data_IF_078266892005
#
_entry.id   IF_078266892005
#
_cell.length_a   1.000
_cell.length_b   1.000
_cell.length_c   1.000
_cell.angle_alpha   90.00
_cell.angle_beta   90.00
_cell.angle_gamma   90.00
#
_symmetry.space_group_name_H-M   'P 1'
#
loop_
_entity.id
_entity.type
_entity.pdbx_description
1 polymer ?
#
# COMPACT_ATOMS: atom_id res chain seq x y z
N UNK A 1 11.42 -8.69 10.05
CA UNK A 1 10.36 -9.85 9.36
C UNK A 1 9.81 -9.50 8.26
N UNK A 2 9.92 -10.39 6.72
CA UNK A 2 9.37 -10.02 5.83
C UNK A 2 8.12 -10.43 5.56
N UNK A 3 7.16 -9.98 5.08
CA UNK A 3 5.54 -10.00 5.64
C UNK A 3 5.37 -9.96 3.99
N UNK A 4 4.44 -11.37 3.73
CA UNK A 4 3.78 -11.82 1.98
C UNK A 4 2.75 -11.87 2.08
N UNK A 5 1.83 -10.56 1.99
CA UNK A 5 0.38 -10.32 1.68
C UNK A 5 -0.27 -11.58 0.95
N UNK A 6 -1.14 -12.16 1.39
CA UNK A 6 -1.94 -12.81 0.20
C UNK A 6 -3.14 -12.60 0.39
N UNK A 7 -3.30 -12.18 -1.31
CA UNK A 7 -4.50 -11.39 -1.54
C UNK A 7 -5.84 -12.28 -1.75
N UNK A 8 -7.17 -12.68 -0.62
CA UNK A 8 -7.78 -12.94 -1.41
C UNK A 8 -8.55 -12.06 -2.52
N UNK A 9 -8.71 -12.90 -3.32
CA UNK A 9 -9.04 -12.28 -4.75
C UNK A 9 -10.40 -12.82 -4.96
N UNK A 10 -11.55 -11.78 -5.25
CA UNK A 10 -12.83 -12.36 -5.80
C UNK A 10 -12.51 -13.34 -6.45
N UNK A 11 -13.43 -14.56 -6.34
CA UNK A 11 -13.22 -15.91 -6.64
C UNK A 11 -14.40 -15.96 -7.56
N UNK A 12 -14.38 -15.58 -8.65
CA UNK A 12 -15.66 -16.02 -9.32
C UNK A 12 -16.25 -17.26 -9.32
N UNK A 13 -17.65 -17.82 -9.01
CA UNK A 13 -18.15 -18.82 -8.94
C UNK A 13 -17.68 -19.95 -10.11
N UNK A 14 -16.69 -20.71 -9.68
CA UNK A 14 -15.84 -21.51 -10.61
C UNK A 14 -15.53 -21.35 -11.80
N UNK A 15 -14.23 -20.98 -11.63
CA UNK A 15 -12.94 -21.20 -12.71
C UNK A 15 -12.43 -22.79 -12.62
N UNK A 16 -13.52 -23.96 -13.34
CA UNK A 16 -12.47 -25.20 -13.90
C UNK A 16 -11.20 -25.19 -14.23
N UNK A 17 -10.17 -24.57 -12.84
CA UNK A 17 -8.95 -24.86 -13.68
C UNK A 17 -8.48 -25.78 -12.94
N UNK A 18 -8.45 -27.21 -13.57
CA UNK A 18 -7.07 -28.32 -13.66
C UNK A 18 -5.95 -27.50 -13.34
N UNK A 19 -5.53 -27.14 -12.93
CA UNK A 19 -4.51 -25.76 -12.45
C UNK A 19 -3.46 -26.58 -11.23
N UNK A 20 -3.62 -27.45 -10.65
CA UNK A 20 -3.12 -28.74 -9.64
C UNK A 20 -1.65 -28.40 -10.08
N UNK A 21 -0.17 -27.83 -9.43
CA UNK A 21 1.00 -28.47 -9.83
C UNK A 21 1.02 -29.32 -8.71
N UNK A 22 1.72 -31.08 -9.31
CA UNK A 22 2.09 -31.92 -8.78
C UNK A 22 3.06 -31.61 -7.46
N UNK A 23 3.77 -31.00 -7.54
CA UNK A 23 4.62 -30.62 -5.90
C UNK A 23 3.62 -30.10 -5.04
N UNK A 24 3.23 -28.86 -5.53
CA UNK A 24 1.41 -28.47 -4.43
C UNK A 24 1.16 -29.80 -3.72
N UNK A 25 0.18 -30.32 -4.79
CA UNK A 25 -0.52 -31.25 -4.38
C UNK A 25 0.28 -32.42 -3.19
N UNK A 26 1.73 -32.57 -3.94
CA UNK A 26 2.78 -33.77 -3.23
C UNK A 26 2.52 -32.41 -1.61
N UNK A 27 2.96 -31.53 -1.27
CA UNK A 27 2.89 -30.83 -0.08
C UNK A 27 1.59 -30.62 0.89
N UNK A 28 0.24 -30.52 0.06
CA UNK A 28 -1.02 -30.84 0.74
C UNK A 28 -1.11 -32.29 1.26
N UNK A 29 -0.64 -32.79 0.53
CA UNK A 29 -0.76 -34.73 1.37
C UNK A 29 -0.04 -34.55 2.26
N UNK A 30 1.12 -33.95 2.49
CA UNK A 30 1.90 -34.23 3.48
C UNK A 30 1.98 -33.04 5.09
N UNK A 31 0.56 -32.62 4.82
CA UNK A 31 0.31 -31.48 6.01
C UNK A 31 0.10 -32.58 6.96
N UNK A 32 -0.41 -32.29 8.25
CA UNK A 32 -0.53 -32.87 9.25
C UNK A 32 -2.00 -33.10 9.39
N UNK A 33 -2.73 -34.02 9.77
CA UNK A 33 -4.13 -34.39 9.79
C UNK A 33 -4.74 -32.66 10.66
N UNK A 34 -4.67 -32.62 11.68
CA UNK A 34 -4.46 -31.32 12.38
C UNK A 34 -4.83 -30.23 11.55
N UNK A 35 -3.70 -29.86 10.54
CA UNK A 35 -3.93 -29.15 9.47
C UNK A 35 -4.97 -29.17 8.40
N UNK A 36 -4.99 -30.41 8.06
CA UNK A 36 -5.62 -30.82 6.79
C UNK A 36 -6.98 -30.50 7.04
N UNK A 37 -7.36 -30.94 8.68
CA UNK A 37 -8.84 -30.70 9.21
C UNK A 37 -9.40 -29.42 9.70
N UNK A 38 -8.37 -28.08 9.28
CA UNK A 38 -8.70 -26.99 9.38
C UNK A 38 -9.21 -26.02 8.51
N UNK A 39 -10.25 -25.79 8.20
CA UNK A 39 -11.38 -24.88 7.56
C UNK A 39 -10.63 -23.04 7.28
N UNK A 40 -9.37 -23.13 7.90
CA UNK A 40 -8.81 -22.00 7.38
C UNK A 40 -8.00 -21.64 6.24
N UNK A 41 -7.69 -21.46 5.28
CA UNK A 41 -6.71 -21.43 3.98
C UNK A 41 -5.55 -21.36 4.48
N UNK A 42 -4.70 -21.43 3.97
CA UNK A 42 -3.19 -21.82 4.06
C UNK A 42 -2.28 -21.24 2.58
N UNK A 43 -1.42 -21.03 3.29
CA UNK A 43 0.27 -20.69 2.16
C UNK A 43 1.05 -21.71 2.27
N UNK A 44 1.19 -21.99 1.78
CA UNK A 44 2.21 -23.06 1.35
C UNK A 44 3.97 -22.14 0.81
N UNK A 45 4.91 -22.35 1.43
CA UNK A 45 5.66 -21.61 0.27
C UNK A 45 7.40 -22.41 1.04
N UNK A 46 8.17 -22.44 -0.03
CA UNK A 46 9.31 -22.98 -0.34
C UNK A 46 10.52 -22.57 -1.30
N UNK A 47 11.91 -23.34 -1.13
CA UNK A 47 12.97 -23.16 -1.77
C UNK A 47 12.62 -24.23 -3.26
N UNK A 48 12.63 -23.47 -4.38
CA UNK A 48 12.87 -23.91 -5.63
C UNK A 48 11.33 -24.09 -6.11
N UNK A 49 11.07 -24.84 -6.97
CA UNK A 49 10.05 -25.79 -8.09
C UNK A 49 8.85 -26.47 -7.42
N UNK A 50 9.86 -27.30 -6.76
CA UNK A 50 9.64 -28.25 -5.71
C UNK A 50 8.83 -28.34 -4.50
N UNK A 51 9.13 -26.69 -4.05
CA UNK A 51 8.60 -26.60 -2.53
C UNK A 51 9.71 -27.17 -1.77
N UNK A 52 10.93 -27.31 -2.13
CA UNK A 52 12.04 -27.93 -0.68
C UNK A 52 12.26 -27.56 0.25
N UNK A 53 11.67 -27.51 1.55
CA UNK A 53 11.50 -27.37 2.76
C UNK A 53 10.62 -26.39 2.69
N UNK A 54 9.30 -26.42 1.97
CA UNK A 54 7.99 -26.22 2.58
C UNK A 54 7.68 -25.55 3.92
N UNK A 55 7.02 -24.50 4.03
CA UNK A 55 6.23 -24.18 5.25
C UNK A 55 5.14 -23.76 4.97
N UNK A 56 4.38 -24.22 5.94
CA UNK A 56 2.64 -24.31 5.72
C UNK A 56 2.18 -23.12 6.98
N UNK A 57 1.72 -21.86 6.21
CA UNK A 57 1.43 -21.42 7.18
C UNK A 57 -0.14 -21.01 7.01
N UNK A 58 -0.82 -21.01 8.42
CA UNK A 58 -2.33 -20.85 8.35
C UNK A 58 -2.96 -19.03 8.09
N UNK A 59 -4.00 -18.96 7.00
CA UNK A 59 -4.10 -17.57 7.38
C UNK A 59 -5.60 -17.21 8.65
N UNK A 60 -5.08 -15.55 9.11
CA UNK A 60 -6.38 -15.02 9.95
C UNK A 60 -7.03 -15.02 9.17
N UNK A 61 -8.34 -15.28 9.02
CA UNK A 61 -9.57 -14.90 8.22
C UNK A 61 -10.47 -14.52 8.86
N UNK A 62 -10.92 -13.27 8.47
CA UNK A 62 -12.64 -11.97 8.26
C UNK A 62 -13.07 -12.29 7.91
N UNK A 63 -14.07 -12.50 8.37
CA UNK A 63 -15.46 -12.58 7.29
C UNK A 63 -15.54 -10.85 7.16
N UNK A 64 -16.05 -10.98 6.05
CA UNK A 64 -16.25 -9.46 5.90
C UNK A 64 -17.27 -9.06 5.13
N UNK A 65 -17.87 -7.80 5.02
CA UNK A 65 -19.33 -7.51 3.89
C UNK A 65 -18.78 -6.35 3.02
N UNK A 66 -18.72 -6.43 1.92
CA UNK A 66 -18.66 -5.01 1.04
C UNK A 66 -19.64 -4.08 1.16
N UNK A 67 -19.72 -3.01 1.91
CA UNK A 67 -20.05 -2.08 2.27
C UNK A 67 -20.66 -1.63 1.55
N UNK A 68 -20.14 -1.28 -0.09
CA UNK A 68 -20.93 -1.06 -1.17
C UNK A 68 -22.22 -1.74 -2.61
N UNK A 69 -21.76 -3.21 -1.91
CA UNK A 69 -22.35 -4.16 -2.49
C UNK A 69 -23.46 -4.38 -1.80
N UNK A 70 -24.55 -3.92 -2.59
CA UNK A 70 -26.25 -3.68 -2.02
C UNK A 70 -27.02 -5.41 -1.87
N UNK A 71 -25.98 -6.29 -2.73
CA UNK A 71 -26.63 -7.78 -2.51
C UNK A 71 -26.46 -8.25 -1.19
N UNK A 72 -25.30 -7.67 -0.27
CA UNK A 72 -24.57 -8.46 0.98
C UNK A 72 -24.17 -9.11 0.97
N UNK A 73 -23.21 -9.85 -0.22
CA UNK A 73 -22.36 -10.71 -0.24
C UNK A 73 -21.43 -10.64 0.63
N UNK A 74 -21.03 -12.29 1.50
CA UNK A 74 -20.04 -11.68 2.60
C UNK A 74 -18.59 -12.67 2.22
N UNK A 75 -17.60 -11.99 2.29
CA UNK A 75 -16.31 -12.65 1.51
C UNK A 75 -15.40 -12.62 2.86
N UNK A 76 -14.35 -13.74 2.75
CA UNK A 76 -13.13 -13.72 3.62
C UNK A 76 -11.94 -13.16 3.29
N UNK A 77 -11.46 -12.09 4.26
CA UNK A 77 -10.36 -11.71 4.11
C UNK A 77 -9.15 -12.80 4.71
N UNK A 78 -8.37 -13.04 3.53
CA UNK A 78 -7.51 -14.34 4.38
C UNK A 78 -6.11 -13.00 4.27
N UNK A 79 -5.25 -12.93 5.26
CA UNK A 79 -4.05 -12.41 6.01
C UNK A 79 -3.20 -13.15 6.57
N UNK A 80 -2.09 -13.82 5.94
CA UNK A 80 -0.76 -14.26 6.18
C UNK A 80 0.23 -13.34 6.27
N UNK A 81 1.25 -14.01 7.54
CA UNK A 81 2.58 -13.56 7.55
C UNK A 81 3.12 -14.65 7.57
N UNK A 82 4.29 -14.99 6.32
CA UNK A 82 5.39 -15.87 6.22
C UNK A 82 6.50 -15.23 7.01
N UNK A 83 7.12 -16.53 7.99
CA UNK A 83 8.63 -15.86 8.27
C UNK A 83 9.68 -16.58 8.47
N UNK A 84 10.56 -16.43 8.99
CA UNK A 84 12.36 -17.42 8.14
C UNK A 84 12.64 -17.09 6.87
N UNK A 85 11.82 -16.13 6.37
CA UNK A 85 12.40 -15.45 4.44
C UNK A 85 13.54 -14.95 4.69
N UNK A 86 15.05 -15.43 3.75
CA UNK A 86 16.02 -15.21 3.88
C UNK A 86 15.97 -14.39 2.65
N UNK A 87 17.15 -13.65 2.61
CA UNK A 87 17.58 -12.46 1.51
C UNK A 87 18.08 -13.22 0.32
N UNK A 88 18.48 -12.60 -0.93
CA UNK A 88 19.06 -13.46 -1.98
C UNK A 88 18.48 -14.45 -2.29
N UNK A 89 17.35 -15.17 -1.63
CA UNK A 89 16.70 -16.35 -2.72
C UNK A 89 15.06 -16.35 -3.32
N UNK A 90 15.43 -17.50 -4.28
CA UNK A 90 13.65 -17.62 -4.60
C UNK A 90 13.07 -18.60 -4.18
N UNK A 91 12.23 -18.36 -3.63
CA UNK A 91 10.58 -18.72 -3.07
C UNK A 91 10.07 -18.96 -4.15
N UNK A 92 8.87 -20.52 -3.74
CA UNK A 92 7.84 -20.84 -4.40
C UNK A 92 6.93 -20.71 -3.30
N UNK A 93 5.57 -19.77 -3.45
CA UNK A 93 4.60 -20.28 -3.24
C UNK A 93 3.17 -20.48 -3.83
N UNK A 94 2.13 -20.99 -2.87
CA UNK A 94 0.79 -21.30 -3.49
C UNK A 94 -0.08 -21.32 -2.08
N UNK A 95 -1.09 -20.62 -2.68
CA UNK A 95 -2.37 -20.62 -1.54
C UNK A 95 -3.52 -21.27 -2.00
N UNK A 96 -4.34 -21.51 -1.27
CA UNK A 96 -5.93 -21.71 -0.73
C UNK A 96 -6.64 -20.55 -1.07
N UNK A 97 -7.22 -20.53 -2.50
CA UNK A 97 -8.17 -19.43 -2.92
C UNK A 97 -9.79 -19.59 -2.70
N UNK A 98 -10.06 -20.80 -2.03
CA UNK A 98 -11.42 -21.35 -1.35
C UNK A 98 -12.03 -22.60 -2.50
N UNK A 99 -10.96 -22.46 -3.59
CA UNK A 99 -11.18 -23.55 -4.78
C UNK A 99 -9.82 -24.60 -4.89
N UNK A 100 -9.51 -24.67 -3.81
CA UNK A 100 -7.93 -25.32 -3.96
C UNK A 100 -6.75 -24.66 -4.01
N UNK A 101 -5.24 -25.08 -4.07
CA UNK A 101 -4.29 -23.49 -4.28
C UNK A 101 -4.11 -23.80 -5.57
N UNK A 102 -3.52 -22.61 -5.58
CA UNK A 102 -2.86 -21.55 -6.60
C UNK A 102 -1.85 -22.18 -7.46
N UNK A 103 -1.48 -22.21 -8.81
CA UNK A 103 -0.37 -22.48 -9.11
C UNK A 103 0.87 -21.70 -8.49
N UNK A 104 2.25 -22.56 -8.43
CA UNK A 104 2.70 -21.57 -7.80
C UNK A 104 3.30 -20.34 -8.74
N UNK A 105 3.83 -19.39 -7.54
CA UNK A 105 4.49 -18.22 -7.83
C UNK A 105 5.47 -18.06 -7.62
N UNK A 106 6.26 -17.55 -8.33
CA UNK A 106 7.85 -17.23 -7.97
C UNK A 106 8.15 -15.80 -6.68
N UNK A 107 8.59 -16.22 -6.14
CA UNK A 107 9.29 -14.70 -5.41
C UNK A 107 10.87 -14.91 -4.74
N UNK A 108 11.53 -13.93 -5.87
CA UNK A 108 12.70 -13.27 -5.47
C UNK A 108 12.80 -12.33 -3.83
N UNK A 109 13.65 -12.69 -3.39
CA UNK A 109 14.03 -11.72 -2.09
C UNK A 109 14.80 -11.27 -2.24
N UNK A 110 14.99 -10.00 -2.28
CA UNK A 110 16.71 -8.69 -2.54
C UNK A 110 17.38 -9.14 -1.21
N UNK A 111 18.31 -8.25 -1.52
CA UNK A 111 19.81 -7.71 -0.70
C UNK A 111 18.68 -6.59 0.33
N UNK A 112 19.15 -6.78 1.65
CA UNK A 112 18.64 -6.01 2.89
C UNK A 112 19.93 -5.24 3.32
N UNK A 113 21.08 -5.02 2.51
CA UNK A 113 21.82 -4.55 2.60
C UNK A 113 22.25 -3.18 1.69
N UNK A 114 21.74 -3.82 0.43
CA UNK A 114 21.97 -2.71 -0.66
C UNK A 114 20.71 -2.99 -1.48
N UNK A 115 19.72 -2.27 -1.38
CA UNK A 115 18.14 -2.12 -2.03
C UNK A 115 17.86 -0.92 -3.11
N UNK A 116 16.85 -0.94 -4.00
CA UNK A 116 15.99 0.13 -4.40
C UNK A 116 14.39 -0.27 -3.63
N UNK A 117 13.86 0.98 -3.57
CA UNK A 117 12.43 0.61 -3.62
C UNK A 117 11.57 1.84 -4.72
N UNK A 118 10.59 1.14 -5.70
CA UNK A 118 9.78 2.24 -5.86
C UNK A 118 8.62 3.46 -5.31
N UNK A 119 8.68 4.63 -5.02
CA UNK A 119 7.67 5.53 -4.54
C UNK A 119 6.62 5.66 -5.81
N UNK A 120 5.22 5.81 -5.46
CA UNK A 120 4.44 6.31 -6.11
C UNK A 120 3.25 7.12 -5.46
N UNK A 121 2.57 7.61 -6.19
CA UNK A 121 0.87 7.93 -5.28
C UNK A 121 0.36 8.04 -6.45
N UNK A 122 -1.09 8.01 -5.64
CA UNK A 122 -2.64 8.13 -6.45
C UNK A 122 -2.41 7.64 -7.96
N UNK A 123 -2.33 5.96 -7.65
CA UNK A 123 -3.19 5.55 -9.03
C UNK A 123 -4.44 5.45 -9.45
N UNK A 124 -4.82 5.60 -8.42
CA UNK A 124 -6.76 5.91 -8.42
C UNK A 124 -7.35 5.34 -9.70
N UNK A 125 -7.31 3.92 -9.61
CA UNK A 125 -7.80 3.08 -10.43
C UNK A 125 -9.53 3.28 -10.76
N UNK A 126 -9.63 3.40 -11.87
CA UNK A 126 -11.30 3.95 -11.80
C UNK A 126 -11.14 5.73 -12.54
N UNK A 127 -10.30 6.21 -12.34
CA UNK A 127 -10.30 7.42 -12.43
C UNK A 127 -10.65 8.01 -14.10
N UNK A 128 -10.02 7.23 -14.77
CA UNK A 128 -10.95 7.01 -15.88
C UNK A 128 -12.06 6.92 -16.60
N UNK A 129 -13.30 6.98 -15.49
CA UNK A 129 -14.64 6.99 -15.97
C UNK A 129 -14.97 7.99 -16.03
N UNK A 130 -15.54 8.56 -16.92
CA UNK A 130 -15.90 10.05 -17.18
C UNK A 130 -17.71 9.88 -17.22
N UNK A 131 -18.07 9.03 -17.23
CA UNK A 131 -19.21 9.04 -16.46
C UNK A 131 -19.77 9.39 -14.84
N UNK A 132 -20.74 10.55 -14.75
CA UNK A 132 -21.12 10.55 -13.93
C UNK A 132 -21.89 9.62 -12.78
N UNK A 133 -22.09 8.90 -11.81
CA UNK A 133 -22.70 7.77 -11.41
C UNK A 133 -24.19 7.79 -11.28
N UNK A 134 -24.93 6.63 -12.19
CA UNK A 134 -26.17 6.66 -11.69
C UNK A 134 -26.44 4.72 -12.15
N UNK A 135 -27.01 4.15 -11.44
CA UNK A 135 -27.05 3.05 -10.96
C UNK A 135 -27.78 2.72 -12.13
N UNK A 136 -27.20 2.27 -13.26
CA UNK A 136 -27.42 2.33 -14.73
C UNK A 136 -26.40 1.20 -15.29
N UNK A 137 -26.47 -0.22 -16.25
CA UNK A 137 -25.56 -1.18 -16.72
C UNK A 137 -24.61 -0.18 -17.70
N UNK A 138 -24.67 0.86 -18.17
CA UNK A 138 -23.83 1.63 -18.87
C UNK A 138 -22.49 2.23 -17.74
N UNK A 139 -23.27 2.65 -16.95
CA UNK A 139 -22.64 3.32 -15.27
C UNK A 139 -21.35 2.03 -15.34
N UNK A 140 -22.13 0.87 -15.11
CA UNK A 140 -21.13 0.12 -14.41
C UNK A 140 -20.31 -0.59 -15.68
N UNK A 141 -20.79 -0.44 -16.79
CA UNK A 141 -19.50 -0.93 -17.95
C UNK A 141 -18.55 -0.08 -18.06
N UNK A 142 -19.05 0.88 -17.82
CA UNK A 142 -18.06 2.36 -18.08
C UNK A 142 -16.68 2.41 -17.11
N UNK A 143 -17.53 2.03 -15.80
CA UNK A 143 -16.09 1.73 -14.34
C UNK A 143 -15.18 0.22 -14.78
N UNK A 144 -15.99 -0.64 -15.40
CA UNK A 144 -15.08 -1.54 -15.28
C UNK A 144 -14.31 -1.67 -16.77
N UNK A 145 -14.72 -0.71 -17.76
CA UNK A 145 -13.37 -0.14 -18.84
C UNK A 145 -12.66 0.70 -17.99
N UNK A 146 -12.74 1.22 -17.35
CA UNK A 146 -11.94 2.27 -16.43
C UNK A 146 -11.12 1.64 -15.90
N UNK A 147 -11.51 0.65 -14.81
CA UNK A 147 -10.48 0.07 -13.87
C UNK A 147 -10.08 -1.28 -14.71
N UNK A 148 -10.10 -1.41 -15.98
CA UNK A 148 -9.28 -2.16 -17.08
C UNK A 148 -7.76 -1.20 -17.84
N UNK A 149 -8.60 -0.16 -17.93
CA UNK A 149 -7.68 0.79 -18.63
C UNK A 149 -6.26 1.09 -17.53
N UNK A 150 -7.03 1.81 -16.45
CA UNK A 150 -6.18 2.43 -15.34
C UNK A 150 -5.03 1.46 -14.48
N UNK A 151 -5.65 0.11 -14.87
CA UNK A 151 -5.06 -1.45 -14.01
C UNK A 151 -3.97 -1.67 -15.63
N UNK A 152 -4.00 -1.61 -16.79
CA UNK A 152 -3.05 -1.27 -17.90
C UNK A 152 -2.00 -0.53 -17.66
N UNK A 153 -2.42 0.85 -17.11
CA UNK A 153 -1.53 1.75 -16.94
C UNK A 153 -0.40 1.38 -15.91
N UNK A 154 -1.11 0.97 -14.37
CA UNK A 154 -0.71 0.91 -13.37
C UNK A 154 0.62 -0.57 -13.68
N UNK A 155 -0.10 -1.31 -14.44
CA UNK A 155 0.80 -2.41 -14.59
C UNK A 155 2.16 -2.00 -15.55
N UNK A 156 2.16 -1.45 -16.45
CA UNK A 156 3.23 -0.55 -17.57
C UNK A 156 4.23 0.27 -16.37
N UNK A 157 3.36 1.19 -15.71
CA UNK A 157 4.56 2.03 -14.46
C UNK A 157 5.16 0.51 -13.62
N UNK A 158 4.78 -0.32 -13.28
CA UNK A 158 5.33 -0.88 -12.22
C UNK A 158 6.25 -1.98 -13.06
N UNK A 159 6.40 -2.38 -14.49
CA UNK A 159 7.01 -3.12 -15.24
C UNK A 159 8.18 -2.44 -15.76
N UNK A 160 7.93 -1.08 -16.24
CA UNK A 160 8.84 0.10 -16.56
C UNK A 160 9.88 0.23 -15.14
N UNK A 161 9.75 0.51 -13.77
CA UNK A 161 9.94 0.41 -13.08
C UNK A 161 11.03 -0.66 -12.59
N UNK A 162 10.76 -2.06 -12.64
CA UNK A 162 11.49 -3.51 -12.77
C UNK A 162 12.52 -2.88 -13.92
N UNK A 163 12.34 -2.71 -15.31
CA UNK A 163 12.66 -2.68 -15.74
C UNK A 163 14.14 -1.96 -15.72
N UNK A 164 13.90 -1.04 -15.37
CA UNK A 164 14.53 0.31 -15.05
C UNK A 164 15.80 0.16 -13.52
N UNK A 165 15.02 -0.79 -13.38
CA UNK A 165 16.37 -1.48 -11.78
C UNK A 165 16.84 -2.41 -12.53
N UNK A 166 16.78 -3.19 -13.28
CA UNK A 166 16.92 -4.53 -13.87
C UNK A 166 16.61 -5.65 -12.82
N UNK A 167 15.51 -5.67 -12.68
CA UNK A 167 14.61 -6.39 -11.56
C UNK A 167 15.14 -6.05 -9.97
N UNK A 168 15.66 -5.24 -9.38
CA UNK A 168 16.22 -5.15 -8.28
C UNK A 168 15.58 -4.19 -6.97
N UNK A 169 14.57 -3.96 -7.87
CA UNK A 169 12.87 -3.05 -6.71
C UNK A 169 12.67 -4.89 -5.81
N UNK A 170 12.78 -4.05 -4.43
CA UNK A 170 12.76 -4.93 -3.37
C UNK A 170 10.82 -4.84 -3.06
N UNK A 171 10.43 -3.62 -3.35
CA UNK A 171 9.09 -3.26 -2.94
C UNK A 171 8.53 -2.07 -3.90
N UNK A 172 7.32 -1.82 -3.53
CA UNK A 172 7.09 -0.52 -3.69
C UNK A 172 6.36 0.61 -2.37
N UNK A 173 6.27 1.25 -1.75
CA UNK A 173 5.44 1.97 -1.45
C UNK A 173 4.65 3.41 -2.09
N UNK A 174 3.51 3.04 -1.57
CA UNK A 174 2.43 3.58 -2.40
C UNK A 174 1.64 5.13 -1.18
N UNK A 175 1.73 5.86 -1.82
CA UNK A 175 1.08 7.35 -0.74
C UNK A 175 -0.10 7.24 -0.65
N UNK A 176 -0.95 6.66 -1.34
CA UNK A 176 -2.52 6.79 -1.19
C UNK A 176 -3.25 6.55 -2.09
N UNK A 177 -4.50 6.88 -2.09
CA UNK A 177 -5.48 7.00 -3.49
C UNK A 177 -5.30 5.32 -4.73
N UNK A 178 -5.08 4.49 -3.83
CA UNK A 178 -5.31 3.45 -4.87
C UNK A 178 -6.41 2.92 -5.97
N UNK A 179 -7.75 3.52 -4.98
CA UNK A 179 -8.74 3.85 -6.12
C UNK A 179 -9.35 4.93 -6.34
N UNK A 180 -10.02 4.97 -7.26
CA UNK A 180 -10.74 6.27 -7.29
C UNK A 180 -12.00 6.48 -6.75
N UNK A 181 -12.82 5.27 -6.23
CA UNK A 181 -13.94 5.02 -5.62
C UNK A 181 -14.20 5.48 -3.82
N UNK A 182 -15.20 7.00 -3.36
CA UNK A 182 -15.16 7.09 -2.00
C UNK A 182 -16.56 6.80 -1.52
N UNK A 183 -16.68 6.58 -0.67
CA UNK A 183 -18.07 6.25 -0.25
C UNK A 183 -18.46 7.55 0.25
N UNK A 184 -18.08 8.60 0.89
CA UNK A 184 -18.15 9.48 0.89
C UNK A 184 -18.71 10.70 -0.36
N UNK A 185 -18.05 10.73 -1.35
CA UNK A 185 -17.93 11.75 -2.41
C UNK A 185 -18.40 11.20 -3.69
N UNK A 186 -18.75 10.28 -3.70
CA UNK A 186 -19.61 10.09 -5.22
C UNK A 186 -20.72 10.52 -4.90
N UNK A 187 -20.97 11.14 -6.06
CA UNK A 187 -22.69 12.03 -6.28
C UNK A 187 -23.65 10.36 -6.46
N UNK A 188 -23.21 9.36 -6.65
CA UNK A 188 -23.96 8.15 -6.73
C UNK A 188 -23.08 7.05 -5.64
N UNK A 189 -23.41 7.22 -4.55
CA UNK A 189 -23.26 6.56 -3.47
C UNK A 189 -23.75 4.72 -3.15
N UNK A 190 -24.17 4.71 -4.81
CA UNK A 190 -25.03 3.21 -5.09
C UNK A 190 -24.45 2.46 -6.08
N UNK A 191 -23.72 3.17 -6.71
CA UNK A 191 -23.01 3.21 -8.19
C UNK A 191 -21.66 2.77 -8.67
N UNK A 192 -21.40 3.37 -7.71
CA UNK A 192 -19.41 2.95 -7.91
C UNK A 192 -19.04 2.24 -6.99
N UNK A 193 -18.36 0.88 -7.24
CA UNK A 193 -17.89 -0.08 -6.35
C UNK A 193 -16.33 -0.10 -6.39
N UNK A 194 -16.18 0.22 -4.93
CA UNK A 194 -14.58 0.33 -4.72
C UNK A 194 -13.78 -1.13 -4.79
N UNK A 195 -14.53 -2.19 -4.67
CA UNK A 195 -14.24 -3.58 -4.86
C UNK A 195 -13.37 -4.29 -6.16
N UNK A 196 -14.09 -3.29 -7.39
CA UNK A 196 -13.82 -3.65 -8.63
C UNK A 196 -12.15 -2.90 -8.97
N UNK A 197 -12.16 -1.88 -8.32
CA UNK A 197 -11.25 -0.95 -8.41
C UNK A 197 -9.70 -0.97 -7.94
N UNK A 198 -10.03 -2.03 -6.58
CA UNK A 198 -8.69 -3.23 -5.75
C UNK A 198 -8.54 -3.96 -6.33
N UNK A 199 -9.59 -4.81 -6.51
CA UNK A 199 -8.80 -5.84 -8.03
C UNK A 199 -8.46 -4.99 -8.80
N UNK A 200 -8.56 -3.98 -9.65
CA UNK A 200 -8.17 -3.74 -10.56
C UNK A 200 -6.31 -3.12 -10.49
N UNK A 201 -6.36 -2.45 -9.11
CA UNK A 201 -5.28 -2.28 -8.54
C UNK A 201 -4.20 -3.79 -8.06
N UNK A 202 -4.49 -4.64 -7.86
CA UNK A 202 -4.49 -5.81 -7.41
C UNK A 202 -4.01 -6.68 -8.37
N UNK A 203 -3.92 -6.13 -9.54
CA UNK A 203 -4.55 -7.16 -10.70
C UNK A 203 -3.33 -7.33 -11.42
N UNK A 204 -1.81 -6.35 -11.43
CA UNK A 204 -0.54 -6.57 -12.07
C UNK A 204 0.21 -7.51 -11.81
N UNK A 205 0.43 -8.37 -12.96
CA UNK A 205 1.59 -10.02 -12.59
C UNK A 205 2.38 -9.67 -11.81
N UNK A 206 3.38 -8.17 -11.91
CA UNK A 206 4.53 -7.96 -11.20
C UNK A 206 4.33 -7.77 -9.53
N UNK A 207 3.58 -7.43 -8.85
CA UNK A 207 2.45 -7.70 -7.74
C UNK A 207 2.73 -9.07 -6.94
N UNK A 208 2.85 -10.45 -7.86
CA UNK A 208 3.29 -11.65 -7.35
C UNK A 208 4.64 -11.70 -6.42
N UNK A 209 5.46 -10.98 -7.15
CA UNK A 209 6.84 -10.85 -7.13
C UNK A 209 7.57 -9.42 -5.97
N UNK A 210 6.53 -8.39 -6.44
CA UNK A 210 6.95 -7.46 -5.74
C UNK A 210 5.86 -6.81 -4.58
N UNK A 211 6.28 -6.70 -3.42
CA UNK A 211 5.68 -6.42 -2.43
C UNK A 211 5.07 -4.75 -2.28
N UNK A 212 3.99 -4.59 -2.10
CA UNK A 212 3.62 -3.09 -1.95
C UNK A 212 3.61 -2.44 -0.44
N UNK A 213 3.60 -1.65 0.02
CA UNK A 213 3.18 -1.08 1.33
C UNK A 213 2.63 0.21 1.01
N UNK A 214 0.99 0.22 1.52
CA UNK A 214 0.31 1.14 1.37
C UNK A 214 0.10 2.41 2.49
N UNK A 215 -0.24 3.40 2.32
CA UNK A 215 -0.88 4.53 3.26
C UNK A 215 -2.29 4.39 2.68
N UNK A 216 -3.08 5.46 3.96
CA UNK A 216 -4.34 5.45 3.10
C UNK A 216 -4.39 7.08 2.57
N UNK A 217 -5.16 7.01 1.20
CA UNK A 217 -5.45 8.54 1.03
C UNK A 217 -6.86 8.60 1.24
N UNK A 218 -7.16 9.41 0.51
CA UNK A 218 -8.97 10.19 0.98
C UNK A 218 -10.14 9.58 0.18
N UNK A 219 -9.50 8.86 -1.31
CA UNK A 219 -10.55 7.83 -1.41
C UNK A 219 -10.49 6.31 -0.62
N UNK A 220 -9.44 6.40 -0.28
CA UNK A 220 -9.58 5.24 0.41
C UNK A 220 -9.90 5.33 2.23
N UNK A 221 -9.90 6.41 2.66
CA UNK A 221 -9.89 6.33 3.74
C UNK A 221 -11.66 6.15 4.81
N UNK A 222 -12.53 6.31 3.78
CA UNK A 222 -13.95 5.84 4.27
C UNK A 222 -14.62 4.73 4.18
N UNK A 223 -13.90 3.82 3.81
CA UNK A 223 -13.93 2.55 2.93
C UNK A 223 -13.47 1.94 3.68
N UNK A 224 -14.27 0.42 4.48
CA UNK A 224 -13.26 -0.54 5.05
C UNK A 224 -12.87 -1.37 4.04
N UNK A 225 -12.96 -1.60 2.57
CA UNK A 225 -12.77 -2.85 2.20
C UNK A 225 -10.77 -2.42 1.98
N UNK A 226 -10.51 -0.80 1.75
CA UNK A 226 -8.96 -0.82 2.18
C UNK A 226 -8.23 -1.95 3.28
N UNK A 227 -9.01 -2.06 4.43
CA UNK A 227 -8.23 -2.57 5.73
C UNK A 227 -8.31 -4.20 5.42
N UNK A 228 -9.23 -5.07 4.69
CA UNK A 228 -9.51 -6.01 4.15
C UNK A 228 -8.78 -6.45 3.13
N UNK A 229 -7.80 -5.43 2.40
CA UNK A 229 -6.66 -6.03 1.02
C UNK A 229 -5.57 -5.87 1.09
N UNK A 230 -5.04 -4.82 2.22
CA UNK A 230 -4.09 -4.82 2.64
C UNK A 230 -3.67 -5.27 4.21
N UNK A 231 -2.64 -6.10 4.34
CA UNK A 231 -1.84 -6.96 5.25
C UNK A 231 -0.82 -5.69 6.08
N UNK A 232 -0.98 -5.43 6.83
CA UNK A 232 0.06 -3.51 7.53
C UNK A 232 0.39 -3.75 8.82
N UNK A 233 2.17 -4.50 8.35
CA UNK A 233 2.64 -4.51 9.13
C UNK A 233 2.72 -3.75 10.73
N UNK A 234 2.98 -4.44 12.00
CA UNK A 234 2.81 -3.82 13.32
C UNK A 234 1.80 -2.66 13.29
N UNK A 235 0.44 -2.49 12.38
CA UNK A 235 -0.70 -1.88 12.32
C UNK A 235 -0.72 -1.14 14.45
N UNK A 236 -1.43 -0.15 14.30
CA UNK A 236 -1.69 0.71 15.34
C UNK A 236 -3.14 0.91 15.05
N UNK A 237 -3.66 1.06 16.60
CA UNK A 237 -4.93 2.04 15.99
C UNK A 237 -4.78 3.72 16.59
N UNK A 238 -3.36 3.65 16.72
CA UNK A 238 -3.39 5.62 16.03
C UNK A 238 -3.67 5.81 15.12
N UNK A 239 -3.77 7.06 15.03
CA UNK A 239 -4.06 7.20 13.08
C UNK A 239 -5.06 6.68 12.82
N UNK A 240 -6.61 6.39 13.35
CA UNK A 240 -7.65 5.47 13.19
C UNK A 240 -9.11 5.94 13.57
N UNK A 241 -9.01 7.40 13.92
CA UNK A 241 -10.21 8.30 14.70
C UNK A 241 -11.41 8.37 12.89
N UNK A 242 -11.90 7.93 13.35
CA UNK A 242 -13.63 8.25 12.08
C UNK A 242 -12.69 7.64 10.55
N UNK A 243 -11.78 6.97 10.52
CA UNK A 243 -11.58 6.54 9.43
C UNK A 243 -10.87 5.03 9.13
N UNK A 244 -10.51 4.73 8.22
CA UNK A 244 -10.36 3.08 7.99
C UNK A 244 -8.53 2.85 8.30
N UNK A 245 -7.88 2.29 8.66
CA UNK A 245 -6.62 2.09 8.47
C UNK A 245 -5.83 2.45 9.90
N UNK A 246 -5.14 2.84 9.90
CA UNK A 246 -4.22 3.50 11.08
C UNK A 246 -2.99 3.67 10.76
N UNK A 247 -1.79 3.89 11.62
CA UNK A 247 -0.70 4.19 11.53
C UNK A 247 0.48 2.83 11.83
N UNK A 248 1.39 2.60 10.85
CA UNK A 248 1.72 1.27 10.74
C UNK A 248 3.28 1.39 10.74
N UNK A 249 4.11 0.87 10.81
CA UNK A 249 5.45 0.46 10.15
C UNK A 249 6.04 -0.82 9.82
N UNK A 250 7.74 -0.79 8.77
CA UNK A 250 7.95 -1.68 8.67
C UNK A 250 9.29 -1.52 8.59
N UNK A 251 10.53 -2.58 8.92
CA UNK A 251 11.77 -2.16 8.85
C UNK A 251 12.34 -3.25 7.39
N UNK A 252 13.23 -2.46 6.79
CA UNK A 252 14.02 -2.97 5.75
C UNK A 252 15.42 -2.96 5.37
N UNK A 253 16.22 -3.85 5.95
CA UNK A 253 17.57 -3.81 6.21
C UNK A 253 17.92 -2.80 7.43
N UNK A 254 18.58 -1.49 7.24
CA UNK A 254 18.70 -0.52 8.09
C UNK A 254 17.78 0.37 8.31
N UNK A 255 16.86 0.41 7.53
CA UNK A 255 15.71 1.71 7.08
C UNK A 255 14.14 0.75 7.99
N UNK A 256 13.84 2.05 8.42
CA UNK A 256 12.21 2.37 8.78
C UNK A 256 11.47 3.13 8.07
N UNK A 257 10.82 2.45 7.42
CA UNK A 257 9.52 2.61 6.97
C UNK A 257 8.44 3.31 8.18
N UNK A 258 7.92 4.44 8.31
CA UNK A 258 6.25 4.60 9.49
C UNK A 258 5.60 5.15 7.92
N UNK A 259 4.53 4.34 8.00
CA UNK A 259 3.36 4.70 7.18
C UNK A 259 2.26 5.48 7.95
N UNK A 260 1.83 6.50 7.98
CA UNK A 260 0.72 7.73 8.47
C UNK A 260 -0.22 7.30 8.05
N UNK A 261 -1.61 7.58 8.39
CA UNK A 261 -2.91 7.49 8.21
C UNK A 261 -3.10 8.93 8.50
N UNK A 262 -2.79 10.13 7.33
CA UNK A 262 -2.74 11.54 7.97
C UNK A 262 -4.65 11.88 7.49
N UNK A 263 -5.21 11.08 6.89
CA UNK A 263 -6.65 10.87 7.06
C UNK A 263 -7.28 11.24 8.43
N UNK A 264 -6.69 10.85 9.31
CA UNK A 264 -6.77 11.02 10.44
C UNK A 264 -5.82 12.38 10.92
N UNK A 265 -6.88 13.42 11.18
CA UNK A 265 -5.71 14.82 11.40
C UNK A 265 -5.50 14.88 13.02
N UNK A 266 -5.51 13.69 13.64
CA UNK A 266 -5.11 14.02 14.88
C UNK A 266 -3.42 13.55 14.83
N UNK A 267 -2.60 14.90 15.50
CA UNK A 267 -1.33 14.49 14.82
C UNK A 267 -0.81 14.25 16.30
N UNK A 268 -1.54 14.69 17.33
CA UNK A 268 -1.13 14.01 18.61
C UNK A 268 -0.55 12.40 18.56
N UNK A 269 -2.34 11.57 17.82
CA UNK A 269 -1.67 10.29 17.89
C UNK A 269 -0.53 9.95 16.85
N UNK A 270 -0.79 10.74 15.79
CA UNK A 270 0.76 10.17 15.09
C UNK A 270 1.87 10.58 15.57
N UNK A 271 1.79 11.68 16.58
CA UNK A 271 3.66 12.10 17.44
C UNK A 271 3.70 10.76 18.20
N UNK A 272 2.43 10.34 18.89
CA UNK A 272 2.82 9.23 19.66
C UNK A 272 3.37 8.26 18.98
N UNK A 273 2.80 7.82 17.91
CA UNK A 273 3.58 6.89 16.84
C UNK A 273 4.65 6.90 16.28
N UNK A 274 5.26 8.07 16.08
CA UNK A 274 6.78 7.82 15.57
C UNK A 274 7.36 7.82 16.77
N UNK A 275 7.11 8.26 17.90
CA UNK A 275 8.11 8.34 19.24
C UNK A 275 8.03 7.01 19.68
N UNK A 276 7.01 6.16 19.39
CA UNK A 276 7.15 5.20 19.86
C UNK A 276 7.91 4.03 19.08
N UNK A 277 7.57 4.01 17.99
CA UNK A 277 8.11 3.73 16.84
C UNK A 277 9.57 3.69 16.48
N UNK A 278 10.22 4.81 16.81
CA UNK A 278 11.49 5.36 16.81
C UNK A 278 12.35 4.96 17.76
N UNK A 279 11.70 5.11 19.15
CA UNK A 279 12.25 3.94 20.67
C UNK A 279 12.35 2.82 20.61
N UNK A 280 11.66 2.02 19.53
CA UNK A 280 12.02 1.22 19.46
C UNK A 280 12.80 0.28 18.45
N UNK A 281 12.95 1.28 17.45
CA UNK A 281 13.60 0.95 16.60
C UNK A 281 15.39 1.60 16.34
N UNK A 282 15.53 1.73 17.24
CA UNK A 282 16.62 2.58 17.67
C UNK A 282 18.26 2.01 16.69
N UNK A 283 18.24 1.27 16.41
CA UNK A 283 18.94 0.41 15.35
C UNK A 283 19.18 0.67 14.07
N UNK A 284 17.86 1.41 13.32
CA UNK A 284 17.73 1.72 12.12
C UNK A 284 18.62 3.11 11.74
N UNK A 285 19.40 2.73 10.67
CA UNK A 285 20.65 4.31 10.04
C UNK A 285 19.22 5.74 9.31
N UNK A 286 18.43 5.14 8.95
CA UNK A 286 17.27 5.80 7.77
C UNK A 286 15.59 5.70 8.31
N UNK A 287 15.28 6.94 8.52
CA UNK A 287 13.69 6.84 9.14
C UNK A 287 12.72 7.88 7.59
N UNK A 288 12.07 6.89 7.31
CA UNK A 288 11.55 7.34 5.66
C UNK A 288 9.87 7.20 6.52
N UNK A 289 9.56 8.32 6.28
CA UNK A 289 7.41 8.57 6.49
C UNK A 289 7.49 8.73 5.43
N UNK A 290 5.38 7.91 5.23
CA UNK A 290 5.00 8.48 4.42
C UNK A 290 3.86 8.55 4.64
N UNK A 291 2.83 9.44 4.41
CA UNK A 291 1.73 9.75 4.53
C UNK A 291 0.94 9.95 2.42
N UNK A 292 0.11 10.51 2.64
CA UNK A 292 -0.86 10.48 1.80
C UNK A 292 -0.78 11.99 1.22
N UNK A 293 -1.03 13.29 2.53
CA UNK A 293 -1.19 14.34 1.92
C UNK A 293 0.23 15.49 1.66
N UNK A 294 0.18 15.97 0.71
CA UNK A 294 1.41 16.92 0.10
C UNK A 294 1.90 18.21 0.91
N UNK A 295 2.61 17.54 1.91
CA UNK A 295 2.72 19.18 2.91
C UNK A 295 3.67 19.73 2.59
N UNK A 296 4.46 19.71 1.65
CA UNK A 296 5.49 20.39 0.98
C UNK A 296 4.89 20.51 -0.82
N UNK A 297 4.08 20.37 -1.29
CA UNK A 297 3.71 19.94 -2.73
C UNK A 297 3.44 21.15 -3.39
N UNK A 298 3.62 21.33 -4.68
CA UNK A 298 3.73 22.22 -5.83
C UNK A 298 2.44 22.52 -6.74
N UNK A 299 1.13 21.59 -5.88
CA UNK A 299 -0.03 21.87 -7.23
C UNK A 299 -1.15 22.31 -6.25
N UNK A 300 -2.66 22.41 -6.63
CA UNK A 300 -3.61 22.79 -6.30
C UNK A 300 -3.56 22.49 -4.52
N UNK A 301 -3.77 21.17 -3.93
CA UNK A 301 -3.93 20.98 -2.71
C UNK A 301 -3.03 21.18 -1.50
N UNK A 302 -1.80 21.68 -1.84
CA UNK A 302 -0.57 22.07 -0.83
C UNK A 302 -1.15 23.01 -0.14
N UNK A 303 -1.16 23.99 -0.94
CA UNK A 303 -2.20 25.46 -0.01
C UNK A 303 -3.72 25.09 0.97
N UNK A 304 -3.81 24.02 0.75
CA UNK A 304 -5.07 24.11 1.59
C UNK A 304 -5.33 24.38 3.13
N UNK A 305 -5.93 24.89 4.08
CA UNK A 305 -5.53 24.55 5.40
C UNK A 305 -5.64 23.45 6.72
N UNK A 306 -6.45 22.53 5.85
CA UNK A 306 -5.83 21.25 6.30
C UNK A 306 -4.55 20.84 6.25
N UNK A 307 -3.69 21.41 5.20
CA UNK A 307 -2.53 20.43 4.48
C UNK A 307 -1.44 21.44 5.20
N UNK A 308 -1.87 22.70 5.04
CA UNK A 308 -1.06 23.54 5.83
C UNK A 308 -1.20 23.49 7.12
N UNK A 309 -2.29 22.81 8.00
CA UNK A 309 -2.00 22.36 9.48
C UNK A 309 -1.14 21.40 9.70
N UNK A 310 -1.43 20.47 9.01
CA UNK A 310 -0.31 19.24 8.77
C UNK A 310 0.97 19.62 8.75
N UNK A 311 1.52 20.26 8.03
CA UNK A 311 2.08 21.04 7.25
C UNK A 311 3.42 21.29 9.00
N UNK A 312 2.74 22.25 9.71
CA UNK A 312 3.03 22.97 10.53
C UNK A 312 3.40 22.36 11.57
N UNK A 313 2.45 21.63 12.12
CA UNK A 313 2.12 20.10 13.15
C UNK A 313 3.07 19.05 12.88
N UNK A 314 3.23 18.17 12.22
CA UNK A 314 4.37 17.34 11.28
C UNK A 314 6.07 17.47 11.46
N UNK A 315 5.96 19.01 10.75
CA UNK A 315 7.04 19.11 10.83
C UNK A 315 8.30 19.37 11.80
N UNK A 316 8.08 19.74 13.17
CA UNK A 316 8.71 19.53 14.16
C UNK A 316 9.02 18.13 14.76
N UNK A 317 7.94 17.62 14.84
CA UNK A 317 7.70 16.23 15.11
C UNK A 317 8.43 15.24 14.60
N UNK A 318 8.77 15.65 12.83
CA UNK A 318 9.82 14.82 12.16
C UNK A 318 11.27 14.92 12.58
N UNK A 319 11.47 16.53 12.09
CA UNK A 319 12.79 16.85 13.00
C UNK A 319 13.24 16.48 14.68
N UNK A 320 12.51 16.51 15.64
CA UNK A 320 12.95 15.93 16.36
C UNK A 320 12.65 14.59 16.62
N UNK A 321 12.01 14.08 15.73
CA UNK A 321 12.75 12.12 15.43
C UNK A 321 13.56 11.90 14.26
N UNK A 322 14.51 12.77 13.51
CA UNK A 322 15.33 12.71 12.63
C UNK A 322 14.94 11.75 11.42
N UNK A 323 13.88 12.11 10.98
CA UNK A 323 13.34 11.84 9.91
C UNK A 323 14.10 12.18 8.52
N UNK A 324 14.33 11.50 7.88
CA UNK A 324 15.41 11.54 6.81
C UNK A 324 14.72 12.06 5.76
N UNK A 325 13.25 11.51 5.43
CA UNK A 325 12.56 11.85 4.18
C UNK A 325 11.37 11.64 4.63
N UNK A 326 10.63 12.18 3.61
CA UNK A 326 9.11 12.08 3.99
C UNK A 326 8.11 11.59 2.74
N UNK A 327 7.43 10.98 1.96
CA UNK A 327 7.05 10.43 1.04
C UNK A 327 5.93 11.01 0.35
N UNK A 328 5.13 11.76 -0.20
CA UNK A 328 4.10 12.58 -0.11
C UNK A 328 2.68 11.85 -1.27
N UNK A 329 1.82 12.02 -1.49
CA UNK A 329 0.98 11.93 -2.80
C UNK A 329 -0.22 13.01 -2.54
N UNK A 330 -1.70 12.84 -3.37
CA UNK A 330 -2.42 13.76 -3.65
C UNK A 330 -2.25 15.02 -4.45
N UNK A 331 -1.10 15.87 -4.44
CA UNK A 331 -1.25 17.40 -5.29
C UNK A 331 -1.13 16.33 -7.05
N UNK A 332 -1.02 15.04 -7.29
CA UNK A 332 -0.71 14.50 -8.94
C UNK A 332 0.31 15.14 -9.48
N UNK A 333 1.21 15.69 -9.01
CA UNK A 333 2.79 15.76 -9.24
C UNK A 333 3.75 16.37 -8.88
N UNK A 334 5.02 15.49 -9.31
CA UNK A 334 6.36 15.32 -8.76
C UNK A 334 6.85 16.84 -8.36
N UNK A 335 6.83 16.85 -7.03
CA UNK A 335 7.84 17.93 -6.78
C UNK A 335 9.20 17.29 -5.49
N UNK A 336 9.95 17.82 -5.22
CA UNK A 336 11.28 17.87 -4.21
C UNK A 336 11.43 19.06 -3.80
N UNK A 337 11.35 18.97 -2.43
CA UNK A 337 11.76 20.04 -1.49
C UNK A 337 13.33 20.03 -1.51
N UNK A 338 14.20 21.15 -1.49
CA UNK A 338 15.53 21.32 -0.78
C UNK A 338 15.41 20.20 0.74
N UNK A 339 16.68 19.98 1.14
CA UNK A 339 16.85 19.81 2.38
C UNK A 339 16.24 21.07 3.41
N UNK A 340 15.46 20.37 4.48
CA UNK A 340 14.70 21.13 5.20
C UNK A 340 15.40 20.80 6.85
N UNK A 341 15.34 22.29 7.56
CA UNK A 341 15.33 22.21 8.84
C UNK A 341 14.37 22.85 9.40
N UNK A 342 13.92 22.26 10.64
CA UNK A 342 12.86 22.93 11.53
C UNK A 342 11.48 23.38 10.17
N UNK A 343 11.61 23.21 9.15
CA UNK A 343 10.57 22.47 8.23
C UNK A 343 10.07 24.01 7.35
N UNK A 344 10.41 25.40 7.73
CA UNK A 344 10.30 26.35 7.08
C UNK A 344 11.26 27.53 7.12
N UNK A 345 12.51 27.31 7.84
CA UNK A 345 13.71 27.71 7.47
C UNK A 345 14.68 27.08 7.71
N UNK A 346 15.32 26.22 6.35
CA UNK A 346 16.60 25.87 6.00
C UNK A 346 17.91 26.11 6.31
N UNK A 347 18.08 27.92 7.44
CA UNK A 347 19.08 28.56 7.43
C UNK A 347 18.50 29.30 8.39
N UNK A 348 19.25 29.90 9.35
CA UNK A 348 18.63 30.94 10.03
C UNK A 348 18.32 32.07 9.47
N UNK A 349 17.57 32.32 8.39
CA UNK A 349 16.81 33.55 8.03
C UNK A 349 16.01 34.26 8.66
N UNK A 350 16.24 35.80 8.53
CA UNK A 350 14.73 36.17 8.72
C UNK A 350 13.78 36.32 8.03
N UNK A 351 12.72 36.33 8.40
CA UNK A 351 11.09 36.76 7.42
C UNK A 351 11.74 37.10 6.29
N UNK A 352 11.95 38.30 6.08
CA UNK A 352 12.62 38.87 5.08
C UNK A 352 13.14 38.31 3.81
N UNK A 353 14.38 37.62 4.27
CA UNK A 353 15.76 36.87 3.96
C UNK A 353 14.99 35.81 3.25
N UNK A 354 14.09 35.23 4.03
CA UNK A 354 13.42 34.00 3.79
C UNK A 354 12.81 34.40 2.48
N UNK A 355 11.86 35.24 2.49
CA UNK A 355 10.70 35.43 1.41
C UNK A 355 11.82 35.89 0.11
N UNK A 356 12.65 36.54 0.56
CA UNK A 356 13.83 37.20 -1.13
C UNK A 356 14.30 36.10 -1.64
N UNK A 357 14.85 35.10 -0.62
CA UNK A 357 15.31 33.84 -0.81
C UNK A 357 14.00 32.87 -1.62
N UNK A 358 13.03 32.60 -1.40
CA UNK A 358 12.08 32.02 -1.78
C UNK A 358 11.51 32.82 -3.18
N UNK A 359 11.42 34.11 -3.28
CA UNK A 359 11.06 34.75 -4.55
C UNK A 359 11.76 34.41 -5.71
N UNK A 360 13.34 34.28 -5.39
CA UNK A 360 14.21 34.06 -6.15
C UNK A 360 14.39 33.09 -6.76
N UNK A 361 14.43 31.15 -5.66
CA UNK A 361 14.21 29.99 -6.56
C UNK A 361 13.05 30.11 -7.29
N UNK A 362 12.02 30.60 -6.68
CA UNK A 362 10.45 30.62 -7.81
C UNK A 362 10.46 31.50 -9.15
N UNK A 363 11.55 32.38 -9.56
CA UNK A 363 12.03 33.22 -10.23
C UNK A 363 13.14 32.07 -11.33
N UNK A 364 13.76 31.30 -10.44
CA UNK A 364 14.48 30.49 -11.20
C UNK A 364 14.02 29.33 -11.78
N UNK A 365 12.59 28.73 -11.15
CA UNK A 365 11.59 27.77 -11.40
C UNK A 365 12.15 26.88 -10.54
N UNK A 366 12.73 27.40 -9.36
CA UNK A 366 13.19 26.00 -8.84
C UNK A 366 11.93 26.08 -7.50
N UNK A 367 11.16 24.50 -6.78
CA UNK A 367 10.55 24.64 -5.89
C UNK A 367 11.37 24.78 -4.74
N UNK A 368 10.84 25.93 -3.70
CA UNK A 368 11.48 26.51 -2.48
C UNK A 368 11.33 25.04 -1.52
#
# INVERSE_FOLDING_TARGET
>A
QRQMCIRDRYTPKKINDDNSNAAVQAKVQAISPEQKNSNVPKLIIGEGRNMKNAKVYEAEQTAVKDEQDNNGETYNSNKVTATGIKENKTYYYSYDNGNGYTKPAAYTTKSTNNFSFAFVGDPQIGSSNELKGKDTKEFYDAQSNAVKSDAFNWSSTLNAALEKTNDQLSFVVSAGDQIQTTKKKSPNKDASKSEIEYTGYLSPEALKSLPVATTVGNHDADNANYTYHFNRTNASELGSNKVVGGDYYFKYGNALFIMLNTQDTNVAEHKQFIEQTVAANKDCKWRIVTLHQDIYGSAEHSNEPEITNLRYQLTPIFEQNDIDTVLTGHDHAYSRSKMLLGGTKANDYTDDEFDAELKKDMDAGENP
#
